data_IF_747087340539
#
_entry.id   IF_747087340539
#
_cell.length_a   1.000
_cell.length_b   1.000
_cell.length_c   1.000
_cell.angle_alpha   90.00
_cell.angle_beta   90.00
_cell.angle_gamma   90.00
#
_symmetry.space_group_name_H-M   'P 1'
#
loop_
_entity.id
_entity.type
_entity.pdbx_description
1 polymer ?
#
# COMPACT_ATOMS: atom_id res chain seq x y z
N UNK A 1 -17.79 -18.14 0.40
CA UNK A 1 -17.00 -17.26 0.63
C UNK A 1 -16.18 -16.33 -0.18
N UNK A 2 -16.37 -15.11 -0.36
CA UNK A 2 -15.67 -14.35 -1.97
C UNK A 2 -14.45 -14.22 -1.86
N UNK A 3 -14.15 -14.36 -2.96
CA UNK A 3 -12.55 -14.17 -3.33
C UNK A 3 -12.16 -13.21 -3.40
N UNK A 4 -10.84 -12.83 -3.13
CA UNK A 4 -10.42 -11.68 -3.38
C UNK A 4 -9.93 -11.60 -4.88
N UNK A 5 -10.13 -9.87 -5.59
CA UNK A 5 -9.81 -10.12 -6.92
C UNK A 5 -8.51 -9.10 -6.79
N UNK A 6 -7.57 -10.04 -7.90
CA UNK A 6 -5.67 -9.28 -7.92
C UNK A 6 -6.14 -9.04 -9.68
N UNK A 7 -5.51 -7.69 -9.19
CA UNK A 7 -5.61 -7.69 -11.18
C UNK A 7 -3.62 -7.54 -11.47
N UNK A 8 -3.48 -7.87 -12.13
CA UNK A 8 -1.79 -8.03 -12.86
C UNK A 8 -1.88 -7.14 -14.00
N UNK A 9 -1.03 -6.69 -14.20
CA UNK A 9 -0.58 -5.77 -15.49
C UNK A 9 0.54 -6.00 -15.62
N UNK A 10 0.94 -6.78 -16.36
CA UNK A 10 2.29 -7.05 -16.50
C UNK A 10 2.26 -7.31 -18.57
N UNK A 11 2.99 -6.60 -19.30
CA UNK A 11 3.27 -7.01 -21.03
C UNK A 11 4.40 -8.51 -21.30
N UNK A 12 4.94 -8.87 -20.27
CA UNK A 12 5.57 -10.41 -20.66
C UNK A 12 4.34 -11.38 -20.60
N UNK A 13 4.09 -11.79 -21.76
CA UNK A 13 3.23 -12.70 -21.70
C UNK A 13 3.41 -13.90 -20.49
N UNK A 14 4.52 -14.23 -20.63
CA UNK A 14 5.48 -15.64 -19.88
C UNK A 14 5.10 -15.54 -18.22
N UNK A 15 5.37 -14.26 -17.95
CA UNK A 15 5.66 -13.76 -16.74
C UNK A 15 4.24 -13.33 -16.18
N UNK A 16 3.41 -13.01 -16.82
CA UNK A 16 2.00 -12.82 -16.89
C UNK A 16 1.24 -14.21 -16.19
N UNK A 17 1.40 -15.11 -16.87
CA UNK A 17 0.60 -16.24 -16.82
C UNK A 17 1.30 -17.25 -15.90
N UNK A 18 2.80 -16.96 -15.26
CA UNK A 18 3.42 -17.95 -14.36
C UNK A 18 2.66 -17.13 -13.04
N UNK A 19 2.46 -15.94 -13.21
CA UNK A 19 1.88 -14.93 -12.06
C UNK A 19 0.34 -15.03 -11.41
N UNK A 20 -0.23 -15.49 -12.85
CA UNK A 20 -1.84 -15.63 -12.58
C UNK A 20 -1.71 -17.32 -12.04
N UNK A 21 -1.29 -17.88 -12.58
CA UNK A 21 -1.60 -19.44 -12.19
C UNK A 21 -1.24 -19.76 -10.38
N UNK A 22 -0.03 -18.92 -10.44
CA UNK A 22 0.82 -18.80 -8.77
C UNK A 22 -0.51 -18.10 -7.84
N UNK A 23 -1.27 -17.08 -8.19
CA UNK A 23 -2.27 -16.19 -7.47
C UNK A 23 -3.09 -17.12 -7.39
N UNK A 24 -3.77 -17.54 -8.67
CA UNK A 24 -4.85 -18.52 -8.70
C UNK A 24 -4.99 -19.56 -7.99
N UNK A 25 -3.79 -20.22 -7.71
CA UNK A 25 -3.36 -21.37 -6.88
C UNK A 25 -3.85 -20.99 -5.48
N UNK A 26 -3.27 -19.41 -5.28
CA UNK A 26 -3.14 -19.39 -3.60
C UNK A 26 -4.99 -18.58 -3.52
N UNK A 27 -5.84 -18.97 -4.06
CA UNK A 27 -7.27 -18.85 -4.38
C UNK A 27 -7.68 -17.19 -4.33
N UNK A 28 -7.42 -16.92 -4.83
CA UNK A 28 -7.33 -15.28 -5.35
C UNK A 28 -8.10 -15.78 -7.09
N UNK A 29 -9.11 -14.83 -7.06
CA UNK A 29 -9.52 -14.27 -8.87
C UNK A 29 -8.75 -13.56 -9.51
N UNK A 30 -8.46 -13.75 -10.54
CA UNK A 30 -7.15 -13.06 -10.79
C UNK A 30 -7.94 -12.18 -12.14
N UNK A 31 -7.78 -11.25 -12.79
CA UNK A 31 -7.58 -10.49 -13.91
C UNK A 31 -6.56 -9.80 -14.73
N UNK A 32 -6.42 -9.82 -15.78
CA UNK A 32 -4.73 -9.76 -16.39
C UNK A 32 -5.12 -8.22 -17.13
N UNK A 33 -4.16 -7.70 -17.41
CA UNK A 33 -3.98 -6.70 -18.69
C UNK A 33 -2.13 -6.78 -19.22
N UNK A 34 -2.19 -6.49 -20.09
CA UNK A 34 -0.79 -6.24 -20.96
C UNK A 34 -0.59 -5.08 -21.18
N UNK A 35 -0.88 -4.22 -20.74
CA UNK A 35 -0.58 -2.69 -20.85
C UNK A 35 -1.50 -2.05 -19.91
N UNK A 36 -0.88 -1.05 -19.40
CA UNK A 36 -0.59 0.14 -18.49
C UNK A 36 -2.77 0.86 -18.74
N UNK A 37 -2.82 1.04 -20.17
CA UNK A 37 -3.96 1.80 -20.83
C UNK A 37 -5.47 0.70 -20.78
N UNK A 38 -5.09 -0.13 -20.80
CA UNK A 38 -6.06 -1.67 -20.76
C UNK A 38 -6.16 -2.15 -18.53
N UNK A 39 -5.44 -1.95 -18.41
CA UNK A 39 -5.15 -1.84 -16.56
C UNK A 39 -5.75 -0.92 -15.62
N UNK A 40 -6.07 0.24 -16.55
CA UNK A 40 -6.76 1.49 -15.60
C UNK A 40 -8.39 1.17 -16.37
N UNK A 41 -8.72 0.54 -17.45
CA UNK A 41 -9.71 0.00 -17.66
C UNK A 41 -10.68 -0.95 -16.75
N UNK A 42 -9.99 -2.31 -16.65
CA UNK A 42 -10.16 -3.27 -15.93
C UNK A 42 -10.40 -2.74 -14.35
N UNK A 43 -9.53 -1.58 -13.93
CA UNK A 43 -9.59 -1.24 -12.27
C UNK A 43 -11.02 -1.05 -12.31
N UNK A 44 -11.24 0.20 -13.14
CA UNK A 44 -12.93 0.67 -13.28
C UNK A 44 -14.41 -0.18 -13.40
N UNK A 45 -14.03 -1.26 -13.67
CA UNK A 45 -14.89 -1.88 -14.49
C UNK A 45 -14.91 -2.77 -13.23
N UNK A 46 -13.69 -3.32 -12.53
CA UNK A 46 -13.77 -4.62 -11.25
C UNK A 46 -13.77 -4.34 -9.98
N UNK A 47 -13.29 -3.39 -10.00
CA UNK A 47 -13.25 -2.62 -8.86
C UNK A 47 -12.02 -4.10 -7.94
N UNK A 48 -10.77 -4.04 -8.49
CA UNK A 48 -10.15 -4.98 -7.67
C UNK A 48 -9.57 -4.91 -6.11
N UNK A 49 -9.22 -5.88 -5.15
CA UNK A 49 -9.06 -5.44 -4.44
C UNK A 49 -7.06 -5.37 -3.81
N UNK A 50 -7.27 -5.57 -5.21
CA UNK A 50 -5.10 -5.37 -5.10
C UNK A 50 -4.46 -5.49 -6.81
N UNK A 51 -3.75 -4.53 -6.86
CA UNK A 51 -3.28 -5.00 -8.39
C UNK A 51 -1.51 -5.09 -7.67
N UNK A 52 -0.87 -5.74 -9.00
CA UNK A 52 0.32 -6.23 -9.11
C UNK A 52 0.51 -5.31 -10.16
N UNK A 53 1.57 -4.60 -10.68
CA UNK A 53 1.93 -3.88 -11.62
C UNK A 53 3.19 -3.52 -11.94
N UNK A 54 3.67 -4.03 -13.22
CA UNK A 54 4.80 -3.56 -13.87
C UNK A 54 4.90 -2.55 -14.14
N UNK A 55 6.33 -2.01 -13.68
CA UNK A 55 7.09 -0.56 -13.65
C UNK A 55 7.19 -0.11 -14.97
N UNK A 56 7.85 -1.59 -15.72
CA UNK A 56 8.59 -1.73 -16.99
C UNK A 56 7.49 -1.81 -18.11
N UNK A 57 6.28 -0.87 -18.86
CA UNK A 57 5.42 -1.41 -19.63
C UNK A 57 5.89 -0.70 -21.24
N UNK A 58 4.95 -1.04 -22.31
CA UNK A 58 4.96 0.08 -23.34
C UNK A 58 3.68 1.12 -23.39
N UNK A 59 4.18 2.35 -24.21
CA UNK A 59 3.21 3.37 -24.04
C UNK A 59 2.73 3.78 -22.69
N UNK A 60 2.21 3.41 -21.48
CA UNK A 60 2.11 3.90 -20.41
C UNK A 60 2.58 3.18 -19.43
N UNK A 61 3.32 3.50 -18.65
CA UNK A 61 4.23 2.87 -17.84
C UNK A 61 3.79 2.83 -16.36
N UNK A 62 3.97 1.95 -15.61
CA UNK A 62 3.57 1.54 -14.37
C UNK A 62 3.71 2.58 -13.38
N UNK A 63 4.34 3.25 -13.29
CA UNK A 63 4.40 4.51 -12.64
C UNK A 63 3.32 5.72 -12.99
N UNK A 64 3.30 5.97 -14.21
CA UNK A 64 2.36 6.68 -14.13
C UNK A 64 0.70 6.08 -13.84
N UNK A 65 0.37 4.70 -14.53
CA UNK A 65 -0.66 3.70 -14.00
C UNK A 65 -0.73 4.42 -12.22
N UNK A 66 0.14 3.57 -11.53
CA UNK A 66 0.01 4.25 -10.25
C UNK A 66 -0.53 5.43 -9.77
N UNK A 67 0.39 6.69 -10.73
CA UNK A 67 0.59 8.07 -10.24
C UNK A 67 -1.52 8.43 -10.50
N UNK A 68 -2.11 7.73 -11.49
CA UNK A 68 -3.06 8.06 -11.56
C UNK A 68 -4.40 7.56 -10.58
N UNK A 69 -4.08 5.83 -10.44
CA UNK A 69 -4.64 5.17 -9.81
C UNK A 69 -5.08 5.94 -8.26
N UNK A 70 -3.62 6.36 -7.58
CA UNK A 70 -3.63 7.01 -6.52
C UNK A 70 -3.93 8.61 -6.28
N UNK A 71 -3.99 9.24 -7.70
CA UNK A 71 -4.62 10.55 -7.53
C UNK A 71 -6.24 10.56 -7.91
N UNK A 72 -6.60 9.75 -7.82
CA UNK A 72 -8.00 9.33 -7.86
C UNK A 72 -8.81 8.69 -6.48
N UNK A 73 -9.80 9.80 -6.45
CA UNK A 73 -10.47 9.42 -5.05
C UNK A 73 -11.32 8.11 -5.28
N UNK A 74 -11.88 7.25 -6.28
CA UNK A 74 -12.26 6.19 -6.22
C UNK A 74 -11.13 4.53 -5.96
N UNK A 75 -9.91 5.25 -6.67
CA UNK A 75 -8.85 4.29 -6.68
C UNK A 75 -7.59 4.08 -5.99
N UNK A 76 -8.09 5.33 -5.03
CA UNK A 76 -6.55 5.13 -4.18
C UNK A 76 -6.40 4.59 -3.21
N UNK A 77 -7.58 3.88 -2.84
CA UNK A 77 -7.15 2.84 -1.29
C UNK A 77 -7.12 1.39 -2.03
N UNK A 78 -7.29 1.18 -3.13
CA UNK A 78 -6.62 0.27 -3.78
C UNK A 78 -5.37 0.04 -3.52
N UNK A 79 -4.20 -1.31 -2.95
CA UNK A 79 -3.13 -1.48 -2.83
C UNK A 79 -2.75 -1.82 -3.98
N UNK A 80 -1.05 -1.07 -4.37
CA UNK A 80 -0.08 -1.62 -5.49
C UNK A 80 1.15 -1.70 -5.10
N UNK A 81 1.44 -3.30 -5.30
CA UNK A 81 2.60 -3.69 -5.18
C UNK A 81 3.26 -3.49 -6.62
N UNK A 82 4.65 -2.71 -6.60
CA UNK A 82 4.76 -2.26 -8.15
C UNK A 82 6.44 -3.38 -8.39
N UNK A 83 6.30 -4.01 -9.34
CA UNK A 83 7.28 -5.10 -10.08
C UNK A 83 8.21 -4.31 -10.66
N UNK A 84 9.72 -4.32 -10.56
CA UNK A 84 10.24 -3.37 -10.82
C UNK A 84 11.86 -4.32 -11.42
N UNK A 85 12.54 -3.98 -12.62
CA UNK A 85 14.27 -4.36 -12.69
C UNK A 85 15.06 -2.96 -11.96
N UNK A 86 14.63 -1.97 -11.33
CA UNK A 86 15.27 -1.08 -10.81
C UNK A 86 15.77 -1.41 -9.37
N UNK A 87 16.74 -1.93 -9.50
CA UNK A 87 17.36 -1.98 -8.01
C UNK A 87 17.86 -0.82 -6.77
N UNK A 88 17.94 0.28 -7.69
CA UNK A 88 18.58 1.90 -7.33
C UNK A 88 17.95 1.76 -6.14
N UNK A 89 18.18 2.59 -5.29
CA UNK A 89 17.32 3.24 -4.41
C UNK A 89 16.79 3.94 -4.44
N UNK A 90 16.94 4.85 -5.19
CA UNK A 90 16.51 6.37 -5.87
C UNK A 90 15.46 5.78 -6.96
N UNK A 91 15.18 5.22 -7.47
CA UNK A 91 14.35 4.44 -7.84
C UNK A 91 12.78 3.70 -7.11
N UNK A 92 13.29 3.11 -6.35
CA UNK A 92 12.58 2.64 -5.26
C UNK A 92 11.83 3.46 -4.37
N UNK A 93 12.38 4.64 -3.59
CA UNK A 93 11.70 5.82 -3.58
C UNK A 93 10.99 6.39 -4.23
N UNK A 94 11.15 6.69 -5.62
CA UNK A 94 10.51 7.47 -6.59
C UNK A 94 9.04 6.49 -6.75
N UNK A 95 9.30 5.21 -6.82
CA UNK A 95 8.03 4.19 -7.24
C UNK A 95 7.49 4.40 -5.58
N UNK A 96 7.88 4.47 -4.61
CA UNK A 96 7.13 4.72 -3.72
C UNK A 96 6.32 5.87 -3.12
N UNK A 97 6.97 7.29 -3.92
CA UNK A 97 6.91 8.11 -3.79
C UNK A 97 5.39 8.78 -4.57
N UNK A 98 5.03 7.87 -5.58
CA UNK A 98 4.32 7.82 -6.75
C UNK A 98 2.92 7.50 -6.23
N UNK A 99 2.97 6.58 -5.34
CA UNK A 99 1.87 6.06 -3.99
C UNK A 99 1.99 4.68 -4.11
N UNK A 100 2.75 4.21 -4.85
CA UNK A 100 2.67 2.14 -4.48
C UNK A 100 2.80 2.27 -2.66
N UNK A 101 2.61 0.78 -2.54
CA UNK A 101 2.09 0.64 -1.26
C UNK A 101 3.18 -0.61 -1.28
N UNK A 102 3.53 -1.37 -1.92
CA UNK A 102 4.65 -1.95 -2.02
C UNK A 102 5.55 -1.78 -3.33
N UNK A 103 6.38 -2.84 -3.13
CA UNK A 103 7.64 -2.49 -4.07
C UNK A 103 8.85 -3.73 -4.52
N UNK A 104 8.63 -4.93 -5.32
CA UNK A 104 9.23 -5.67 -5.56
C UNK A 104 10.39 -5.72 -6.45
N UNK A 105 11.52 -5.91 -6.71
CA UNK A 105 12.75 -5.89 -7.34
C UNK A 105 13.13 -7.35 -7.89
N UNK A 106 13.01 -7.38 -9.26
CA UNK A 106 12.95 -8.45 -9.88
C UNK A 106 14.40 -8.46 -10.27
N UNK A 107 15.38 -10.05 -10.06
CA UNK A 107 14.59 -10.82 -10.27
C UNK A 107 13.95 -11.56 -9.24
N UNK A 108 12.62 -11.59 -8.52
CA UNK A 108 12.10 -11.91 -6.81
C UNK A 108 11.54 -13.73 -7.27
N UNK A 109 11.41 -14.02 -6.02
CA UNK A 109 10.82 -15.41 -5.88
C UNK A 109 9.21 -15.01 -5.69
N UNK A 110 8.73 -15.95 -6.27
CA UNK A 110 7.20 -15.94 -6.59
C UNK A 110 6.87 -16.10 -5.32
N UNK A 111 7.42 -17.30 -4.19
CA UNK A 111 6.83 -17.25 -3.01
C UNK A 111 6.45 -15.80 -2.62
N UNK A 112 7.81 -14.97 -2.21
CA UNK A 112 7.90 -13.90 -1.24
C UNK A 112 6.91 -12.61 -1.91
N UNK A 113 6.36 -12.94 -3.93
CA UNK A 113 5.20 -11.95 -3.93
C UNK A 113 4.06 -12.11 -3.60
N UNK A 114 3.86 -13.49 -3.74
CA UNK A 114 2.97 -14.26 -2.81
C UNK A 114 2.53 -14.15 -1.62
N UNK A 115 3.63 -13.78 -0.91
CA UNK A 115 3.47 -13.55 1.23
C UNK A 115 2.75 -11.53 0.96
N UNK A 116 3.49 -10.97 0.34
CA UNK A 116 3.05 -9.82 -0.48
C UNK A 116 1.63 -9.63 -0.40
N UNK A 117 1.11 -10.14 -1.19
CA UNK A 117 0.04 -9.95 -1.68
C UNK A 117 -0.90 -10.42 -0.52
N UNK A 118 -0.78 -11.85 -0.22
CA UNK A 118 -1.44 -12.16 1.26
C UNK A 118 -1.43 -11.09 2.54
N UNK A 119 -0.38 -10.71 2.48
CA UNK A 119 -0.16 -9.44 3.75
C UNK A 119 -1.02 -8.22 3.44
N UNK A 120 -0.88 -8.10 2.34
CA UNK A 120 -1.79 -6.81 1.70
C UNK A 120 -3.51 -7.06 2.19
N UNK A 121 -3.84 -8.28 1.54
CA UNK A 121 -5.12 -8.76 1.20
C UNK A 121 -5.87 -9.26 2.72
N UNK A 122 -4.78 -9.65 3.51
CA UNK A 122 -5.20 -9.79 4.86
C UNK A 122 -5.29 -8.53 5.75
N UNK A 123 -5.01 -7.70 5.74
CA UNK A 123 -4.73 -6.80 6.79
C UNK A 123 -6.27 -5.48 6.38
N UNK A 124 -6.35 -6.08 4.86
CA UNK A 124 -7.57 -5.17 4.73
C UNK A 124 -8.99 -5.96 5.28
N UNK A 125 -9.29 -6.82 5.10
CA UNK A 125 -9.85 -7.83 6.38
C UNK A 125 -9.87 -7.63 7.68
N UNK A 126 -8.57 -8.02 8.53
CA UNK A 126 -8.53 -7.62 10.01
C UNK A 126 -8.51 -6.07 10.39
N UNK A 127 -8.52 -4.87 9.55
CA UNK A 127 -8.90 -2.99 9.83
C UNK A 127 -10.78 -3.23 9.83
N UNK A 128 -11.22 -4.52 9.69
CA UNK A 128 -12.99 -4.45 9.68
C UNK A 128 -13.47 -5.04 10.73
N UNK A 129 -12.36 -4.90 11.81
CA UNK A 129 -12.61 -5.88 13.03
C UNK A 129 -12.17 -5.09 14.13
N UNK A 130 -12.21 -3.88 14.50
CA UNK A 130 -12.23 -3.13 15.37
C UNK A 130 -12.63 -2.35 16.04
N UNK A 131 -12.70 -1.48 17.07
CA UNK A 131 -13.28 -0.34 17.75
C UNK A 131 -12.51 0.68 17.51
N UNK A 132 -13.37 1.97 17.00
CA UNK A 132 -13.47 3.10 16.83
C UNK A 132 -11.89 3.82 17.64
N UNK A 133 -10.84 3.97 16.69
CA UNK A 133 -8.93 4.96 17.74
C UNK A 133 -9.69 6.14 17.73
N UNK A 134 -9.36 7.06 18.65
CA UNK A 134 -9.73 8.14 18.93
C UNK A 134 -8.39 8.85 19.11
N UNK A 135 -7.65 9.61 19.06
CA UNK A 135 -6.64 10.49 19.64
C UNK A 135 -6.62 12.08 18.92
N UNK A 136 -6.54 12.82 20.11
CA UNK A 136 -6.90 14.33 20.01
C UNK A 136 -8.06 14.41 18.86
N UNK A 137 -7.95 15.02 18.02
CA UNK A 137 -8.43 15.98 17.00
C UNK A 137 -8.89 14.54 15.64
N UNK A 138 -8.13 13.34 16.10
CA UNK A 138 -7.99 12.49 14.84
C UNK A 138 -8.87 11.19 15.52
N UNK A 139 -10.09 10.83 14.49
CA UNK A 139 -10.71 9.70 14.28
C UNK A 139 -10.32 8.84 13.39
N UNK A 140 -10.31 7.37 13.63
CA UNK A 140 -10.24 6.15 12.85
C UNK A 140 -11.08 5.28 13.20
N UNK A 141 -11.74 5.07 11.75
CA UNK A 141 -12.94 4.12 12.03
C UNK A 141 -12.41 2.73 11.17
N UNK A 142 -11.83 1.50 11.81
CA UNK A 142 -10.98 0.46 10.94
C UNK A 142 -12.46 -0.20 10.05
N UNK A 143 -13.80 -0.34 10.27
CA UNK A 143 -15.03 -0.85 9.90
C UNK A 143 -15.24 -0.11 8.77
N UNK A 144 -15.26 0.87 8.48
CA UNK A 144 -15.27 1.75 7.43
C UNK A 144 -14.45 2.74 6.75
N UNK A 145 -13.01 2.16 6.86
CA UNK A 145 -11.92 2.62 6.52
C UNK A 145 -11.61 4.32 6.40
N UNK A 146 -12.31 4.78 7.62
CA UNK A 146 -12.72 6.25 7.52
C UNK A 146 -11.51 6.95 8.33
N UNK A 147 -10.89 8.26 8.45
CA UNK A 147 -10.10 8.55 8.67
C UNK A 147 -10.74 10.64 8.64
N UNK A 148 -10.78 10.92 10.31
CA UNK A 148 -11.23 11.87 10.23
C UNK A 148 -10.37 12.79 10.99
N UNK A 149 -10.08 13.93 11.21
CA UNK A 149 -9.59 15.30 11.82
C UNK A 149 -10.20 16.54 11.61
N UNK A 150 -10.76 17.02 12.88
CA UNK A 150 -11.55 17.73 13.12
C UNK A 150 -12.71 17.91 12.20
N UNK A 151 -13.23 17.09 12.06
CA UNK A 151 -14.66 16.88 11.20
C UNK A 151 -14.33 16.51 9.61
N UNK A 152 -12.85 16.69 9.24
CA UNK A 152 -12.27 16.56 7.74
C UNK A 152 -12.47 15.17 7.28
N UNK A 153 -12.87 14.75 6.17
CA UNK A 153 -12.46 13.43 6.05
C UNK A 153 -10.88 13.58 5.38
N UNK A 154 -9.86 12.36 6.27
CA UNK A 154 -8.45 12.53 5.41
C UNK A 154 -8.82 11.02 4.55
N UNK A 155 -8.17 11.46 3.74
CA UNK A 155 -7.76 10.55 2.40
C UNK A 155 -6.58 9.59 2.38
N UNK A 156 -6.48 8.55 3.22
CA UNK A 156 -5.35 8.02 3.16
C UNK A 156 -5.61 6.92 2.34
N UNK A 157 -3.89 6.44 1.85
CA UNK A 157 -3.69 5.17 1.49
C UNK A 157 -3.77 3.89 2.40
N UNK A 158 -3.60 2.60 1.96
CA UNK A 158 -4.41 1.27 2.71
C UNK A 158 -2.84 1.19 3.43
N UNK A 159 -1.57 1.86 3.30
CA UNK A 159 -0.23 1.79 4.24
C UNK A 159 -0.10 2.89 5.29
N UNK A 160 -0.95 3.97 4.77
CA UNK A 160 -1.04 5.09 6.01
C UNK A 160 -1.72 4.61 6.90
N UNK A 161 -2.81 4.45 6.08
CA UNK A 161 -4.18 3.98 7.61
C UNK A 161 -3.80 2.68 8.33
N UNK A 162 -2.81 1.50 7.56
CA UNK A 162 -2.27 1.07 9.12
C UNK A 162 -1.42 1.22 9.97
N UNK A 163 -0.60 2.13 9.29
CA UNK A 163 0.82 3.04 10.06
C UNK A 163 -0.09 4.06 10.97
N UNK A 164 -1.08 4.86 10.97
CA UNK A 164 -1.67 5.38 11.58
C UNK A 164 -2.98 4.50 12.87
N UNK A 165 -3.20 3.69 12.16
CA UNK A 165 -4.03 2.26 13.05
C UNK A 165 -2.70 2.03 13.94
N UNK A 166 -1.77 1.73 13.74
CA UNK A 166 -0.84 1.25 14.44
C UNK A 166 -0.24 1.98 15.89
N UNK A 167 -0.02 3.80 15.38
CA UNK A 167 0.28 4.43 16.46
C UNK A 167 -0.57 4.61 16.86
N UNK A 168 -2.08 4.16 16.89
CA UNK A 168 -3.49 5.51 17.50
C UNK A 168 -3.65 4.21 18.54
N UNK A 169 -3.15 2.88 17.82
CA UNK A 169 -3.39 1.63 19.23
C UNK A 169 -2.42 1.84 20.43
N UNK A 170 -1.30 2.61 20.75
CA UNK A 170 -0.63 2.82 21.57
C UNK A 170 0.03 4.10 21.56
N UNK A 171 -1.13 5.53 21.81
CA UNK A 171 -0.05 6.45 21.71
C UNK A 171 0.99 7.05 22.20
N UNK A 172 1.97 7.82 21.68
CA UNK A 172 2.98 8.14 23.08
C UNK A 172 4.12 6.83 23.02
N UNK A 173 4.02 5.49 22.32
CA UNK A 173 4.89 4.63 21.85
C UNK A 173 5.81 4.91 20.68
N UNK A 174 7.14 4.51 20.82
CA UNK A 174 8.34 4.97 19.85
C UNK A 174 8.37 3.42 19.42
N UNK A 175 7.79 3.35 18.31
CA UNK A 175 8.17 2.47 17.14
C UNK A 175 9.64 2.58 16.38
N UNK A 176 10.36 1.57 16.61
CA UNK A 176 11.28 1.52 15.40
C UNK A 176 10.84 1.25 14.24
N UNK A 177 11.61 1.35 13.32
CA UNK A 177 11.36 1.45 11.52
C UNK A 177 11.07 0.08 11.11
N UNK A 178 12.21 -1.16 11.73
CA UNK A 178 11.55 -2.60 12.07
C UNK A 178 10.47 -2.87 12.41
N UNK A 179 10.01 -2.39 14.01
CA UNK A 179 9.00 -2.81 14.20
C UNK A 179 7.87 -2.09 13.17
N UNK A 180 7.89 -0.96 12.79
CA UNK A 180 6.63 -0.50 11.53
C UNK A 180 6.76 -1.73 10.66
N UNK A 181 8.00 -1.72 10.41
CA UNK A 181 7.98 -2.64 8.79
C UNK A 181 7.12 -4.03 9.03
N UNK A 182 7.24 -4.61 10.36
CA UNK A 182 7.09 -6.19 10.71
C UNK A 182 5.29 -5.86 10.80
N UNK A 183 4.76 -5.26 11.14
CA UNK A 183 3.55 -4.57 12.00
C UNK A 183 2.50 -3.73 10.39
N UNK A 184 2.89 -3.17 9.65
CA UNK A 184 2.43 -2.61 8.55
C UNK A 184 2.41 -3.76 7.59
N UNK A 185 3.77 -3.94 6.98
CA UNK A 185 3.81 -5.09 5.68
C UNK A 185 4.16 -6.62 6.42
N UNK A 186 4.77 -7.34 7.36
CA UNK A 186 4.72 -8.61 7.57
C UNK A 186 6.26 -8.67 7.93
N UNK A 187 5.97 -10.09 8.73
CA UNK A 187 7.56 -10.44 9.03
C UNK A 187 8.66 -11.04 8.27
N UNK A 188 7.65 -11.74 7.25
CA UNK A 188 8.37 -12.69 6.42
C UNK A 188 8.72 -11.51 4.82
N UNK A 189 8.64 -10.17 5.28
CA UNK A 189 8.70 -9.26 3.97
C UNK A 189 10.41 -8.66 3.99
N UNK A 190 11.20 -9.08 3.23
CA UNK A 190 12.33 -8.31 3.45
C UNK A 190 12.43 -7.02 2.17
N UNK A 191 11.54 -5.67 3.04
CA UNK A 191 11.64 -4.65 2.47
C UNK A 191 12.42 -3.46 3.21
N UNK A 192 13.10 -2.47 2.95
CA UNK A 192 13.81 -1.62 3.06
C UNK A 192 13.20 -0.89 4.12
N UNK A 193 13.86 -1.11 5.39
CA UNK A 193 13.49 0.40 6.17
C UNK A 193 12.92 1.83 5.96
N UNK A 194 13.64 2.20 4.78
CA UNK A 194 13.16 3.70 4.35
C UNK A 194 11.82 3.45 3.78
N UNK A 195 11.54 2.13 3.22
CA UNK A 195 10.15 2.40 2.89
C UNK A 195 9.05 2.95 3.89
N UNK A 196 9.32 2.92 5.22
CA UNK A 196 8.84 3.50 6.34
C UNK A 196 9.05 4.53 6.25
N UNK A 197 9.91 5.03 6.28
CA UNK A 197 9.86 6.94 6.28
C UNK A 197 9.54 8.18 5.09
N UNK A 198 9.26 7.38 4.04
CA UNK A 198 8.75 7.48 2.94
C UNK A 198 7.25 7.62 3.21
N UNK A 199 6.48 6.60 3.78
CA UNK A 199 5.06 6.49 3.74
C UNK A 199 4.48 7.31 5.10
N UNK A 200 5.61 7.06 6.64
CA UNK A 200 5.69 8.15 7.47
C UNK A 200 5.61 9.90 7.11
N UNK A 201 6.28 9.83 5.92
CA UNK A 201 6.30 11.28 5.33
C UNK A 201 4.69 11.82 4.37
N UNK A 202 4.16 10.72 4.31
CA UNK A 202 2.95 10.54 3.32
C UNK A 202 1.59 11.34 4.28
N UNK A 203 1.62 10.25 5.42
CA UNK A 203 1.01 10.35 6.33
C UNK A 203 0.67 11.86 7.05
N UNK A 204 2.28 11.73 7.61
CA UNK A 204 2.44 13.51 7.71
C UNK A 204 1.97 14.61 6.59
N UNK A 205 2.10 14.50 5.61
CA UNK A 205 1.62 15.65 4.71
C UNK A 205 -0.17 15.36 4.65
N UNK A 206 -0.79 14.15 4.89
CA UNK A 206 -2.48 14.07 4.99
C UNK A 206 -2.93 14.65 5.81
N UNK A 207 -2.23 13.96 7.21
CA UNK A 207 -2.13 14.32 8.77
C UNK A 207 -2.73 16.21 8.74
N UNK A 208 -1.82 16.76 8.06
CA UNK A 208 -1.44 18.32 8.12
C UNK A 208 -2.35 19.31 7.08
N UNK A 209 -3.19 18.27 5.88
CA UNK A 209 -3.65 19.04 5.11
C UNK A 209 -4.56 19.93 5.14
N UNK A 210 -5.43 19.93 6.36
CA UNK A 210 -6.19 20.81 6.54
C UNK A 210 -5.79 21.57 7.88
N UNK A 211 -4.51 22.12 7.94
CA UNK A 211 -4.02 22.33 9.06
C UNK A 211 -3.99 22.02 10.12
N UNK A 212 -3.29 22.63 11.70
CA UNK A 212 -3.09 21.87 12.94
C UNK A 212 -1.94 21.70 12.65
N UNK A 213 -1.17 20.72 14.45
CA UNK A 213 0.06 20.69 14.21
C UNK A 213 0.46 19.33 13.94
N UNK A 214 1.31 19.01 13.68
CA UNK A 214 2.36 17.72 13.33
C UNK A 214 2.26 16.56 14.38
N UNK A 215 1.16 15.68 14.14
CA UNK A 215 0.82 14.61 15.47
C UNK A 215 1.72 13.66 15.21
N UNK A 216 3.17 13.52 14.44
CA UNK A 216 3.63 12.48 14.50
C UNK A 216 4.95 12.95 14.96
N UNK A 217 5.90 12.40 15.91
CA UNK A 217 7.04 13.01 16.53
C UNK A 217 8.28 11.78 15.40
N UNK A 218 9.28 12.60 15.26
CA UNK A 218 10.55 11.54 15.00
C UNK A 218 11.57 11.59 16.25
N UNK A 219 11.84 10.45 16.35
CA UNK A 219 12.27 10.43 17.77
C UNK A 219 14.11 9.96 17.08
N UNK A 220 14.74 10.40 17.12
CA UNK A 220 16.42 10.50 16.27
C UNK A 220 17.02 8.95 16.60
N UNK A 221 17.55 8.23 15.71
CA UNK A 221 17.84 6.94 16.29
C UNK A 221 16.84 6.13 16.47
N UNK A 222 15.97 6.08 17.37
CA UNK A 222 15.08 5.47 17.77
C UNK A 222 13.72 4.92 16.90
N UNK A 223 13.05 5.90 16.32
CA UNK A 223 11.97 5.98 15.10
C UNK A 223 10.22 6.84 15.33
N UNK A 224 9.56 6.22 15.56
CA UNK A 224 8.46 7.51 15.48
C UNK A 224 7.50 7.01 16.55
N UNK A 225 6.46 8.01 16.74
CA UNK A 225 5.62 8.11 17.84
C UNK A 225 4.24 9.04 17.70
N UNK A 226 3.12 8.69 18.05
CA UNK A 226 2.01 9.92 17.71
C UNK A 226 1.80 10.69 18.94
N UNK A 227 2.33 11.51 19.73
CA UNK A 227 2.33 12.56 20.34
C UNK A 227 3.32 13.40 20.98
#
# INVERSE_FOLDING_TARGET
MIRPTVLLVEDEPAQSELLAYNLEAEGFDVITADNGEDGLILVDENDPDLIVLDWMMPQLSGIEVCRRLKSNSKTRQIPVIMLSARAEEVDRVRGLETGADDYVVKPYSVIELMARVKAHLRRIRAAAVGDRLEYGDITLDPETHKVFRSQSELKLGPTEFRLLSTFMEKPGRVWSRDQLLDRVWGRDIYVDTRTVDVHVGRLRKALCQYGGDDPLRTVRGAGYALG
#
